data_IF_764366613940
#
_entry.id   IF_764366613940
#
_cell.length_a   1.000
_cell.length_b   1.000
_cell.length_c   1.000
_cell.angle_alpha   90.00
_cell.angle_beta   90.00
_cell.angle_gamma   90.00
#
_symmetry.space_group_name_H-M   'P 1'
#
loop_
_entity.id
_entity.type
_entity.pdbx_description
1 polymer ?
#
# COMPACT_ATOMS: atom_id res chain seq x y z
N UNK A 1 26.61 15.94 10.20
CA UNK A 1 26.32 16.55 8.74
C UNK A 1 26.47 15.70 7.40
N UNK A 2 24.59 16.01 7.67
CA UNK A 2 24.50 15.20 6.08
C UNK A 2 23.01 15.43 6.28
N UNK A 3 23.43 16.41 4.85
CA UNK A 3 22.35 17.33 4.23
C UNK A 3 22.22 17.85 2.90
N UNK A 4 23.29 18.59 2.58
CA UNK A 4 23.50 19.13 1.30
C UNK A 4 24.82 18.27 0.29
N UNK A 5 25.92 17.97 0.79
CA UNK A 5 26.69 17.12 -0.21
C UNK A 5 26.64 16.39 -0.96
N UNK A 6 25.12 15.90 -1.31
CA UNK A 6 24.72 14.93 -2.08
C UNK A 6 24.09 15.77 -3.27
N UNK A 7 23.14 16.61 -3.09
CA UNK A 7 22.14 17.01 -4.04
C UNK A 7 23.15 18.39 -4.76
N UNK A 8 23.92 19.03 -3.81
CA UNK A 8 25.23 19.56 -4.80
C UNK A 8 26.15 18.76 -5.65
N UNK A 9 26.40 17.71 -5.56
CA UNK A 9 27.50 16.87 -6.46
C UNK A 9 26.33 16.24 -7.03
N UNK A 10 25.37 16.46 -7.25
CA UNK A 10 24.21 15.52 -8.15
C UNK A 10 24.07 16.33 -9.21
N UNK A 11 24.11 17.73 -8.77
CA UNK A 11 23.41 19.22 -9.59
C UNK A 11 24.79 19.45 -10.46
N UNK A 12 26.01 19.28 -9.61
CA UNK A 12 27.24 19.77 -10.31
C UNK A 12 27.45 18.71 -11.45
N UNK A 13 27.18 17.14 -11.11
CA UNK A 13 27.02 16.12 -12.65
C UNK A 13 25.80 16.58 -13.23
N UNK A 14 25.44 17.19 -13.33
CA UNK A 14 24.29 17.06 -14.25
C UNK A 14 23.12 15.68 -14.23
N UNK A 15 23.28 14.95 -13.00
CA UNK A 15 22.22 13.86 -12.38
C UNK A 15 20.94 14.73 -12.07
N UNK A 16 19.80 13.94 -12.30
CA UNK A 16 18.65 14.02 -12.26
C UNK A 16 18.23 14.59 -10.69
N UNK A 17 17.59 14.96 -9.58
CA UNK A 17 17.57 14.90 -8.33
C UNK A 17 16.74 13.82 -7.87
N UNK A 18 16.94 13.80 -6.57
CA UNK A 18 16.18 12.47 -6.05
C UNK A 18 15.15 13.08 -5.26
N UNK A 19 14.25 12.59 -5.40
CA UNK A 19 12.78 13.00 -4.88
C UNK A 19 11.91 12.06 -4.20
N UNK A 20 11.88 12.53 -2.42
CA UNK A 20 11.64 10.82 -1.81
C UNK A 20 9.66 11.55 -1.92
N UNK A 21 9.16 10.37 -2.34
CA UNK A 21 7.48 10.14 -2.58
C UNK A 21 6.83 10.29 -0.68
N UNK A 22 5.73 11.26 -0.56
CA UNK A 22 4.82 10.94 0.67
C UNK A 22 4.71 9.22 1.06
N UNK A 23 4.59 8.51 -0.10
CA UNK A 23 4.18 7.32 0.50
C UNK A 23 5.66 6.14 0.96
N UNK A 24 6.96 6.78 0.32
CA UNK A 24 8.23 6.30 0.50
C UNK A 24 9.48 6.35 2.00
N UNK A 25 8.80 7.91 2.37
CA UNK A 25 9.61 8.49 3.70
C UNK A 25 8.84 9.18 4.57
N UNK A 26 8.85 9.62 5.54
CA UNK A 26 8.46 10.34 6.33
C UNK A 26 9.08 11.92 6.07
N UNK A 27 10.04 11.93 5.76
CA UNK A 27 11.15 12.92 4.95
C UNK A 27 9.96 13.42 4.08
N UNK A 28 10.07 12.87 3.15
CA UNK A 28 9.13 12.89 1.92
C UNK A 28 7.58 13.62 1.85
N UNK A 29 7.09 12.88 3.38
CA UNK A 29 5.75 14.00 3.89
C UNK A 29 6.21 15.17 4.25
N UNK A 30 7.10 15.53 5.11
CA UNK A 30 7.43 16.73 5.69
C UNK A 30 8.03 17.79 4.27
N UNK A 31 8.67 17.34 3.46
CA UNK A 31 9.39 18.17 2.15
C UNK A 31 7.67 18.41 1.48
N UNK A 32 6.91 17.95 1.59
CA UNK A 32 6.04 17.98 0.44
C UNK A 32 4.90 19.08 1.54
N UNK A 33 4.44 18.92 3.08
CA UNK A 33 3.47 19.33 3.61
C UNK A 33 4.34 20.64 3.40
N UNK A 34 5.58 21.12 3.93
CA UNK A 34 6.00 22.58 3.65
C UNK A 34 6.51 23.14 2.36
N UNK A 35 6.56 22.57 1.24
CA UNK A 35 6.44 23.31 -0.51
C UNK A 35 4.82 23.46 -0.37
N UNK A 36 4.19 22.81 -0.33
CA UNK A 36 3.06 22.39 -1.12
C UNK A 36 1.39 23.38 0.10
N UNK A 37 1.60 23.51 0.88
CA UNK A 37 1.31 24.00 2.44
C UNK A 37 1.59 25.07 3.19
N UNK A 38 2.80 25.84 2.79
CA UNK A 38 3.93 26.44 3.63
C UNK A 38 3.32 26.02 5.54
N UNK A 39 4.16 27.00 5.70
CA UNK A 39 4.07 26.89 7.51
C UNK A 39 3.69 28.41 8.26
N UNK A 40 2.93 28.91 8.85
CA UNK A 40 2.27 29.69 9.52
C UNK A 40 3.11 29.99 10.93
N UNK A 41 3.18 28.81 11.49
CA UNK A 41 4.12 28.35 13.02
C UNK A 41 5.45 27.53 12.42
N UNK A 42 5.93 26.92 13.52
CA UNK A 42 7.24 26.12 13.42
C UNK A 42 6.75 24.57 12.90
N UNK A 43 6.77 23.98 11.77
CA UNK A 43 6.20 22.40 11.80
C UNK A 43 6.82 21.81 12.57
N UNK A 44 5.73 20.63 12.87
CA UNK A 44 6.37 19.69 13.38
C UNK A 44 5.87 17.82 13.37
N UNK A 45 6.64 17.54 13.25
CA UNK A 45 6.45 16.31 12.43
C UNK A 45 5.29 14.96 13.01
N UNK A 46 5.08 15.28 14.55
CA UNK A 46 4.07 14.50 15.09
C UNK A 46 2.97 15.10 14.42
N UNK A 47 2.54 16.53 14.56
CA UNK A 47 1.54 16.88 13.35
C UNK A 47 0.92 16.13 12.22
N UNK A 48 1.39 15.77 11.37
CA UNK A 48 1.64 15.40 10.20
C UNK A 48 0.63 13.90 10.18
N UNK A 49 -0.50 13.76 9.36
CA UNK A 49 -1.14 12.36 8.93
C UNK A 49 -0.49 11.67 8.06
N UNK A 50 0.30 10.93 8.20
CA UNK A 50 0.92 10.00 7.13
C UNK A 50 0.05 9.33 6.83
N UNK A 51 -0.45 9.29 5.43
CA UNK A 51 -1.53 8.30 5.19
C UNK A 51 -1.19 6.93 5.11
N UNK A 52 -0.06 6.76 4.85
CA UNK A 52 0.91 5.49 4.57
C UNK A 52 1.94 5.01 6.26
N UNK A 53 1.30 5.39 6.90
CA UNK A 53 1.77 5.06 8.39
C UNK A 53 2.17 3.51 8.83
N UNK A 54 1.27 2.70 7.97
CA UNK A 54 1.90 1.46 8.50
C UNK A 54 2.85 0.79 7.66
N UNK A 55 3.28 1.69 6.66
CA UNK A 55 3.93 0.65 5.46
C UNK A 55 5.37 1.78 6.25
N UNK A 56 4.99 3.39 5.93
CA UNK A 56 6.51 4.09 6.84
C UNK A 56 6.73 3.58 8.18
N UNK A 57 6.88 2.90 8.71
CA UNK A 57 7.68 2.44 9.58
C UNK A 57 9.39 2.30 9.94
N UNK A 58 9.35 2.25 11.36
CA UNK A 58 11.02 2.86 11.78
C UNK A 58 12.22 1.65 11.36
N UNK A 59 11.12 0.39 11.46
CA UNK A 59 11.80 -0.84 11.09
C UNK A 59 12.31 -1.43 10.41
N UNK A 60 11.46 -0.77 9.47
CA UNK A 60 11.26 -1.47 8.05
C UNK A 60 12.58 -0.32 6.87
N UNK A 61 12.82 1.42 7.43
CA UNK A 61 13.26 2.05 6.74
C UNK A 61 14.78 2.13 6.06
N UNK A 62 15.73 0.94 6.27
CA UNK A 62 16.23 0.72 5.60
C UNK A 62 15.52 -0.04 4.02
N UNK A 63 14.92 -1.21 4.52
CA UNK A 63 14.35 -1.65 3.30
C UNK A 63 14.23 -0.47 2.27
N UNK A 64 13.21 0.23 2.76
CA UNK A 64 12.88 1.33 1.94
C UNK A 64 13.89 2.39 1.13
N UNK A 65 14.46 2.97 2.41
CA UNK A 65 15.86 3.86 1.65
C UNK A 65 17.19 3.55 1.34
N UNK A 66 17.63 2.61 2.04
CA UNK A 66 18.88 2.04 1.74
C UNK A 66 19.03 1.68 0.11
N UNK A 67 17.74 1.08 -0.70
CA UNK A 67 18.43 1.25 -2.46
C UNK A 67 18.78 2.64 -3.14
N UNK A 68 17.47 3.46 -2.74
CA UNK A 68 17.76 4.74 -3.17
C UNK A 68 19.15 5.47 -2.74
N UNK A 69 19.64 4.91 -1.53
CA UNK A 69 21.02 5.35 -1.06
C UNK A 69 22.04 4.73 -1.74
N UNK A 70 21.59 3.67 -2.02
CA UNK A 70 22.88 3.21 -2.96
C UNK A 70 22.94 3.42 -4.28
N UNK A 71 21.97 4.01 -4.95
CA UNK A 71 22.21 4.82 -6.13
C UNK A 71 22.05 6.19 -6.12
N UNK A 72 21.70 6.88 -4.86
CA UNK A 72 22.50 8.24 -4.85
C UNK A 72 23.79 8.27 -4.56
N UNK A 73 24.69 6.99 -4.42
CA UNK A 73 25.98 6.76 -3.86
C UNK A 73 26.13 7.68 -2.90
N UNK A 74 25.22 7.61 -1.67
CA UNK A 74 25.12 8.42 -0.30
C UNK A 74 25.38 7.01 0.91
N UNK A 75 25.52 6.06 0.73
CA UNK A 75 25.46 4.31 1.09
C UNK A 75 26.60 3.84 0.76
N UNK A 76 28.07 4.04 1.85
CA UNK A 76 29.28 3.05 1.25
C UNK A 76 28.96 1.68 1.19
N UNK A 77 29.90 1.56 0.50
CA UNK A 77 30.18 0.01 0.59
C UNK A 77 29.94 -1.33 1.87
N UNK A 78 30.49 -0.75 3.39
CA UNK A 78 30.23 -1.74 4.09
C UNK A 78 28.57 -1.57 4.73
N UNK A 79 28.00 -0.61 4.53
CA UNK A 79 26.41 -0.50 4.70
C UNK A 79 25.34 -1.36 3.40
N UNK A 80 26.22 -1.09 2.33
CA UNK A 80 25.19 -1.89 1.29
C UNK A 80 25.66 -3.19 1.61
N UNK A 81 26.57 -3.76 1.64
CA UNK A 81 26.67 -5.27 1.66
C UNK A 81 26.10 -5.71 2.87
N UNK A 82 25.80 -5.11 4.25
CA UNK A 82 24.72 -5.88 5.19
C UNK A 82 23.66 -5.25 4.77
N UNK A 83 23.16 -4.65 3.88
CA UNK A 83 22.00 -4.67 3.47
C UNK A 83 21.23 -5.59 2.56
N UNK A 84 22.73 -6.28 1.58
CA UNK A 84 22.35 -6.77 0.58
C UNK A 84 22.27 -8.33 1.29
N UNK A 85 22.92 -8.43 2.49
CA UNK A 85 23.06 -10.10 3.45
C UNK A 85 21.38 -9.69 3.93
N UNK A 86 21.31 -9.00 4.67
CA UNK A 86 20.33 -8.75 5.25
C UNK A 86 18.78 -8.90 4.70
N UNK A 87 18.56 -8.39 3.32
CA UNK A 87 17.88 -8.26 2.09
C UNK A 87 17.34 -9.33 1.68
N UNK A 88 18.68 -10.41 1.25
CA UNK A 88 18.81 -11.71 0.63
C UNK A 88 18.14 -12.69 1.82
N UNK A 89 18.44 -12.59 2.75
CA UNK A 89 17.50 -13.35 3.87
C UNK A 89 16.33 -12.91 4.03
N UNK A 90 15.95 -12.04 4.50
CA UNK A 90 14.76 -11.23 4.57
C UNK A 90 13.30 -12.22 3.57
N UNK A 91 14.03 -12.01 1.97
CA UNK A 91 13.43 -12.31 0.89
C UNK A 91 13.25 -14.02 1.63
N UNK A 92 13.91 -14.59 1.32
CA UNK A 92 14.22 -16.01 1.88
C UNK A 92 13.10 -16.37 2.57
N UNK A 93 12.91 -15.94 4.42
CA UNK A 93 12.01 -16.27 5.62
C UNK A 93 10.65 -15.59 5.00
N UNK A 94 10.88 -14.68 4.11
CA UNK A 94 9.51 -13.84 3.77
C UNK A 94 8.60 -15.21 3.14
N UNK A 95 9.34 -15.38 1.78
CA UNK A 95 8.82 -16.79 1.03
C UNK A 95 8.30 -17.98 1.99
N UNK A 96 9.59 -18.27 2.46
CA UNK A 96 9.22 -19.55 3.81
C UNK A 96 7.77 -19.76 4.71
N UNK A 97 7.91 -17.95 5.02
CA UNK A 97 6.43 -17.62 5.96
C UNK A 97 5.26 -17.72 5.46
N UNK A 98 5.18 -16.89 4.24
CA UNK A 98 3.91 -16.62 2.93
C UNK A 98 3.60 -18.51 2.74
N UNK A 99 4.35 -19.30 2.24
CA UNK A 99 4.06 -20.74 1.13
C UNK A 99 4.02 -21.66 2.22
N UNK A 100 4.29 -21.99 3.54
CA UNK A 100 4.36 -22.87 4.61
C UNK A 100 2.93 -22.60 5.11
N UNK A 101 1.74 -23.63 4.67
CA UNK A 101 0.65 -23.62 5.11
C UNK A 101 -0.35 -24.30 5.72
N UNK A 102 -0.87 -24.01 6.72
CA UNK A 102 -1.93 -24.95 7.80
C UNK A 102 -3.04 -25.11 7.48
N UNK A 103 -3.38 -26.21 7.74
CA UNK A 103 -4.93 -26.46 7.97
C UNK A 103 -5.43 -26.11 9.50
N UNK A 104 -6.62 -25.74 9.93
CA UNK A 104 -7.09 -26.12 11.33
C UNK A 104 -6.70 -27.00 11.95
N UNK A 105 -6.30 -28.10 11.85
CA UNK A 105 -5.78 -29.50 12.22
C UNK A 105 -4.71 -29.29 12.78
N UNK A 106 -3.90 -29.00 11.41
CA UNK A 106 -2.10 -29.30 11.47
C UNK A 106 -1.40 -28.22 12.18
N UNK A 107 -2.41 -26.80 12.45
CA UNK A 107 -1.79 -25.31 13.34
C UNK A 107 -2.18 -26.04 14.62
N UNK A 108 -4.15 -26.78 15.11
CA UNK A 108 -3.99 -27.26 16.09
C UNK A 108 -2.57 -28.57 16.58
N UNK A 109 -2.33 -29.10 16.04
CA UNK A 109 -1.27 -29.78 16.20
C UNK A 109 0.24 -29.39 16.86
N UNK A 110 0.82 -28.00 16.65
CA UNK A 110 1.75 -27.24 16.99
C UNK A 110 1.06 -26.45 18.19
N UNK A 111 -0.05 -26.41 18.70
CA UNK A 111 -0.57 -26.11 19.68
C UNK A 111 -1.13 -24.92 19.48
N UNK A 112 -1.45 -24.43 18.49
CA UNK A 112 -2.14 -22.81 17.92
C UNK A 112 -3.48 -22.92 17.60
N UNK A 113 -4.13 -22.22 18.21
CA UNK A 113 -5.62 -22.76 18.52
C UNK A 113 -6.33 -21.50 17.20
N UNK A 114 -6.52 -21.99 15.86
CA UNK A 114 -7.62 -21.45 15.11
C UNK A 114 -9.16 -22.07 15.19
N UNK A 115 -9.80 -20.83 14.36
CA UNK A 115 -11.08 -21.24 13.79
C UNK A 115 -11.54 -23.15 13.31
N UNK A 116 -12.24 -23.74 13.49
CA UNK A 116 -12.35 -25.13 12.56
C UNK A 116 -13.29 -24.98 11.22
N UNK A 117 -12.70 -23.64 10.59
CA UNK A 117 -13.26 -23.35 9.01
C UNK A 117 -12.98 -23.69 8.21
N UNK A 118 -11.89 -24.78 7.68
CA UNK A 118 -11.25 -25.00 7.16
C UNK A 118 -10.14 -24.56 6.04
N UNK A 119 -10.02 -23.12 6.38
CA UNK A 119 -9.25 -22.59 5.72
C UNK A 119 -7.99 -22.50 6.13
N UNK A 120 -7.50 -22.63 4.95
CA UNK A 120 -5.39 -22.87 5.70
C UNK A 120 -4.87 -21.64 5.66
N UNK A 121 -3.92 -21.40 6.59
CA UNK A 121 -3.20 -20.71 7.24
C UNK A 121 -1.59 -20.21 6.95
N UNK A 122 -1.37 -19.42 6.45
CA UNK A 122 0.31 -19.04 6.39
C UNK A 122 0.76 -19.24 7.40
N UNK A 123 2.28 -19.18 8.28
CA UNK A 123 2.86 -19.02 9.27
C UNK A 123 3.08 -17.59 9.65
N UNK A 124 2.82 -16.46 8.16
CA UNK A 124 2.87 -15.15 8.15
C UNK A 124 1.12 -14.76 9.05
N UNK A 125 -0.13 -15.79 8.24
CA UNK A 125 -1.44 -15.41 9.16
C UNK A 125 -1.63 -15.76 10.55
N UNK A 126 -0.77 -16.71 10.74
CA UNK A 126 -0.45 -17.49 12.75
C UNK A 126 0.06 -16.92 13.20
N UNK A 127 0.96 -16.06 12.72
CA UNK A 127 2.03 -15.35 13.07
C UNK A 127 1.20 -14.12 13.81
N UNK A 128 0.39 -13.48 13.46
CA UNK A 128 -0.68 -12.60 13.61
C UNK A 128 -1.57 -12.65 15.42
N UNK A 129 -1.54 -13.60 15.55
CA UNK A 129 -2.52 -14.10 16.59
C UNK A 129 -1.27 -13.90 17.98
N UNK A 130 -1.91 -13.36 19.04
CA UNK A 130 -0.86 -12.99 20.45
C UNK A 130 0.14 -14.07 20.75
N UNK A 131 -0.35 -14.77 20.58
CA UNK A 131 0.52 -16.51 21.86
C UNK A 131 1.27 -17.20 20.87
N UNK A 132 1.48 -16.80 19.31
CA UNK A 132 2.51 -17.52 18.28
C UNK A 132 3.48 -16.76 17.95
N UNK A 133 4.78 -17.49 18.43
CA UNK A 133 6.21 -16.71 18.35
C UNK A 133 6.76 -18.16 16.56
N UNK A 134 7.57 -17.49 16.47
CA UNK A 134 8.76 -18.15 14.89
C UNK A 134 9.00 -19.88 15.74
N UNK A 135 9.30 -19.30 16.93
CA UNK A 135 9.74 -20.85 17.56
C UNK A 135 8.71 -21.77 17.71
N UNK A 136 7.23 -21.74 17.64
CA UNK A 136 6.04 -22.58 17.03
C UNK A 136 6.01 -23.54 16.11
N UNK A 137 6.96 -22.66 15.22
CA UNK A 137 7.35 -23.64 13.80
C UNK A 137 8.41 -23.97 13.56
N UNK A 138 9.20 -24.43 14.57
CA UNK A 138 10.14 -25.01 14.38
C UNK A 138 10.11 -26.12 14.08
N UNK A 139 9.74 -26.99 14.53
CA UNK A 139 9.56 -28.84 14.30
C UNK A 139 9.01 -28.86 13.07
N UNK A 140 8.39 -27.80 12.23
CA UNK A 140 7.83 -28.49 10.69
C UNK A 140 8.88 -27.31 9.92
N UNK A 141 9.65 -26.25 10.37
CA UNK A 141 10.54 -25.73 9.80
C UNK A 141 12.06 -25.62 10.22
N UNK A 142 12.81 -26.20 10.29
CA UNK A 142 14.03 -26.17 11.22
C UNK A 142 14.54 -24.68 10.90
N UNK A 143 14.93 -24.37 9.38
CA UNK A 143 15.66 -23.41 9.35
C UNK A 143 15.06 -22.26 9.74
N UNK A 144 14.10 -22.10 10.01
CA UNK A 144 14.06 -21.02 11.38
C UNK A 144 14.96 -20.46 12.38
N UNK A 145 15.72 -21.32 12.67
CA UNK A 145 16.05 -21.31 13.68
C UNK A 145 17.64 -20.85 13.09
N UNK A 146 17.50 -20.61 12.01
CA UNK A 146 19.25 -20.52 10.77
C UNK A 146 19.22 -18.87 10.75
N UNK A 147 17.89 -18.51 10.98
CA UNK A 147 17.40 -16.68 10.60
C UNK A 147 18.50 -15.58 11.91
N UNK A 148 19.18 -14.96 11.19
CA UNK A 148 19.19 -13.92 12.28
C UNK A 148 18.16 -13.21 12.94
N UNK A 149 18.31 -12.88 14.25
CA UNK A 149 17.84 -12.18 14.64
C UNK A 149 16.85 -10.76 14.51
N UNK A 150 17.72 -10.14 13.13
CA UNK A 150 17.00 -8.79 12.86
C UNK A 150 15.97 -9.62 11.56
N UNK A 151 15.99 -10.31 11.17
CA UNK A 151 15.19 -11.04 10.12
C UNK A 151 13.90 -11.86 10.67
N UNK A 152 14.09 -12.14 12.06
CA UNK A 152 13.48 -13.23 12.87
C UNK A 152 12.30 -12.30 13.24
N UNK A 153 12.62 -11.17 14.28
CA UNK A 153 12.09 -9.61 14.31
C UNK A 153 10.80 -8.89 13.00
N UNK A 154 11.42 -8.88 11.95
CA UNK A 154 10.96 -7.74 11.01
C UNK A 154 10.09 -9.09 10.37
N UNK A 155 9.92 -10.18 10.08
CA UNK A 155 8.94 -11.13 9.93
C UNK A 155 7.68 -11.59 10.78
N UNK A 156 7.68 -11.34 12.32
CA UNK A 156 7.28 -11.16 13.11
C UNK A 156 6.33 -9.87 12.98
N UNK A 157 7.25 -8.85 12.67
CA UNK A 157 6.33 -7.48 12.98
C UNK A 157 5.61 -7.34 11.55
N UNK A 158 6.22 -7.74 10.62
CA UNK A 158 5.35 -7.76 9.10
C UNK A 158 3.79 -8.49 9.22
N UNK A 159 4.40 -9.85 9.77
CA UNK A 159 2.91 -10.63 10.11
C UNK A 159 1.89 -9.95 11.16
N UNK A 160 2.62 -9.05 12.23
CA UNK A 160 1.61 -8.50 12.66
C UNK A 160 0.57 -7.09 11.95
N UNK A 161 1.81 -6.51 11.36
CA UNK A 161 0.72 -5.54 10.24
C UNK A 161 0.36 -6.27 8.87
N UNK A 162 0.39 -7.49 8.91
CA UNK A 162 -0.06 -7.84 7.42
C UNK A 162 -1.62 -7.36 7.17
N UNK A 163 -2.40 -7.81 8.26
CA UNK A 163 -3.83 -8.15 8.14
C UNK A 163 -4.73 -6.89 8.16
N UNK A 164 -3.54 -5.67 9.02
CA UNK A 164 -4.34 -4.00 8.56
C UNK A 164 -3.95 -3.73 6.76
N UNK A 165 -2.46 -3.99 6.10
CA UNK A 165 -2.42 -3.89 4.77
C UNK A 165 -3.05 -4.29 4.11
N UNK A 166 -3.15 -5.67 4.44
CA UNK A 166 -4.15 -6.61 3.04
C UNK A 166 -5.62 -5.64 3.45
N UNK A 167 -6.13 -5.98 4.60
CA UNK A 167 -7.19 -4.92 4.67
C UNK A 167 -7.23 -3.64 3.79
N UNK A 168 -6.70 -2.38 3.94
CA UNK A 168 -6.40 -1.41 2.97
C UNK A 168 -5.95 -1.79 1.69
N UNK A 169 -5.39 -2.83 1.66
CA UNK A 169 -5.11 -3.21 0.17
C UNK A 169 -6.69 -3.55 -0.35
N UNK A 170 -7.32 -4.06 0.01
CA UNK A 170 -7.89 -4.96 -0.60
C UNK A 170 -9.42 -3.37 -0.35
N UNK A 171 -9.30 -2.62 0.54
CA UNK A 171 -10.38 -1.27 0.33
C UNK A 171 -10.07 -0.61 -0.67
N UNK A 172 -8.79 -0.41 -1.51
CA UNK A 172 -8.52 0.83 -2.13
C UNK A 172 -8.49 -0.23 -3.29
N UNK A 173 -8.44 -1.58 -3.26
CA UNK A 173 -8.82 -2.29 -4.66
C UNK A 173 -10.27 -2.37 -5.05
N UNK A 174 -11.15 -2.21 -4.30
CA UNK A 174 -12.70 -2.20 -4.32
C UNK A 174 -13.27 -0.96 -4.59
N UNK A 175 -12.46 -0.15 -3.97
CA UNK A 175 -12.32 1.50 -4.53
C UNK A 175 -12.17 1.57 -5.87
N UNK A 176 -11.06 0.78 -6.00
CA UNK A 176 -10.56 1.10 -7.49
C UNK A 176 -11.42 0.41 -8.67
N UNK A 177 -11.89 -0.95 -8.31
CA UNK A 177 -12.99 -1.27 -9.23
C UNK A 177 -13.99 -0.52 -9.23
N UNK A 178 -14.57 0.20 -8.07
CA UNK A 178 -15.82 1.33 -8.30
C UNK A 178 -15.70 2.66 -9.03
N UNK A 179 -14.41 2.97 -9.24
CA UNK A 179 -13.66 3.93 -9.90
C UNK A 179 -13.58 3.53 -11.51
N UNK A 180 -13.40 2.26 -11.79
CA UNK A 180 -13.14 1.97 -13.04
C UNK A 180 -14.49 1.13 -13.82
N UNK A 181 -15.36 1.39 -13.26
CA UNK A 181 -16.59 1.33 -13.85
C UNK A 181 -16.98 2.44 -14.95
N UNK A 182 -16.84 1.28 -15.81
CA UNK A 182 -16.89 2.05 -17.16
C UNK A 182 -18.29 2.71 -17.08
N UNK A 183 -18.89 4.06 -18.03
CA UNK A 183 -19.95 4.39 -18.31
C UNK A 183 -19.99 4.13 -19.80
N UNK A 184 -21.49 4.15 -20.32
CA UNK A 184 -21.72 3.80 -21.65
C UNK A 184 -21.47 5.19 -22.53
N UNK A 185 -20.80 5.01 -23.31
CA UNK A 185 -20.32 6.57 -24.28
C UNK A 185 -21.68 6.76 -25.24
N UNK A 186 -22.56 6.92 -24.85
CA UNK A 186 -24.22 7.20 -24.70
C UNK A 186 -24.67 7.73 -24.22
N UNK A 187 -24.44 7.41 -23.16
CA UNK A 187 -24.92 7.84 -21.52
C UNK A 187 -25.41 9.18 -21.60
N UNK A 188 -26.95 9.25 -21.91
CA UNK A 188 -27.65 10.46 -21.49
C UNK A 188 -27.73 10.79 -19.94
N UNK A 189 -26.61 12.03 -19.65
CA UNK A 189 -26.40 12.56 -18.69
C UNK A 189 -27.78 13.11 -18.16
N UNK A 190 -29.03 13.69 -18.97
CA UNK A 190 -29.81 14.38 -18.96
C UNK A 190 -31.12 13.60 -18.43
N UNK A 191 -31.43 12.45 -18.50
CA UNK A 191 -31.96 11.33 -17.95
C UNK A 191 -31.85 10.95 -16.80
N UNK A 192 -31.03 11.56 -16.06
CA UNK A 192 -30.50 11.27 -14.98
C UNK A 192 -30.98 11.99 -13.69
N UNK A 193 -32.40 11.92 -13.25
CA UNK A 193 -33.50 12.94 -12.90
C UNK A 193 -32.91 13.78 -11.36
N UNK A 194 -32.15 12.85 -10.79
CA UNK A 194 -31.60 13.45 -9.57
C UNK A 194 -30.26 14.39 -9.68
N UNK A 195 -29.79 14.51 -10.55
CA UNK A 195 -28.67 15.16 -10.95
C UNK A 195 -29.12 16.94 -11.29
N UNK A 196 -28.40 17.79 -10.79
CA UNK A 196 -28.72 19.18 -10.36
C UNK A 196 -27.96 19.30 -12.45
N UNK A 197 -29.02 20.49 -12.72
CA UNK A 197 -28.54 20.96 -14.44
C UNK A 197 -27.24 21.58 -14.37
N UNK A 198 -26.66 21.97 -13.58
CA UNK A 198 -25.37 21.98 -13.23
C UNK A 198 -23.99 21.05 -13.73
N UNK A 199 -24.31 19.44 -12.68
CA UNK A 199 -23.77 18.67 -12.90
C UNK A 199 -23.80 17.92 -14.02
N UNK A 200 -25.37 17.73 -14.73
CA UNK A 200 -25.66 17.62 -16.02
C UNK A 200 -24.47 18.18 -17.16
N UNK A 201 -24.61 19.64 -17.20
CA UNK A 201 -23.85 20.11 -18.21
C UNK A 201 -22.57 20.00 -17.90
N UNK A 202 -22.35 19.30 -16.76
CA UNK A 202 -20.61 19.30 -16.70
C UNK A 202 -19.85 17.46 -17.06
N UNK A 203 -21.50 17.34 -17.02
CA UNK A 203 -21.30 15.48 -17.34
C UNK A 203 -21.69 15.49 -19.13
N UNK A 204 -22.05 15.90 -19.44
CA UNK A 204 -22.23 16.08 -20.70
C UNK A 204 -20.88 16.64 -21.49
N UNK A 205 -20.35 17.60 -21.08
CA UNK A 205 -19.06 18.49 -22.22
C UNK A 205 -17.94 17.53 -21.52
N UNK A 206 -17.89 16.90 -20.04
CA UNK A 206 -16.65 16.23 -19.87
C UNK A 206 -16.24 14.94 -20.32
N UNK A 207 -17.86 14.32 -20.57
CA UNK A 207 -18.05 12.77 -21.09
C UNK A 207 -17.30 11.37 -20.97
N UNK A 208 -17.04 11.65 -19.16
CA UNK A 208 -16.17 10.76 -18.60
C UNK A 208 -16.47 9.21 -19.09
N UNK A 209 -15.22 8.40 -19.02
CA UNK A 209 -15.12 7.16 -20.03
C UNK A 209 -15.72 6.20 -18.01
N UNK A 210 -15.59 6.76 -16.84
CA UNK A 210 -15.37 5.78 -15.70
C UNK A 210 -16.11 6.56 -14.75
N UNK A 211 -16.42 6.15 -14.03
CA UNK A 211 -17.07 6.46 -12.79
C UNK A 211 -16.08 7.20 -11.27
N UNK A 212 -15.31 6.89 -12.06
CA UNK A 212 -14.06 7.65 -11.15
C UNK A 212 -13.39 8.97 -11.87
N UNK A 213 -13.63 8.91 -13.08
CA UNK A 213 -13.13 10.21 -13.72
C UNK A 213 -14.30 11.28 -13.59
N UNK A 214 -15.62 10.51 -13.75
CA UNK A 214 -16.77 11.56 -13.29
C UNK A 214 -16.89 12.35 -12.00
N UNK A 215 -15.56 11.61 -10.98
CA UNK A 215 -15.86 11.54 -9.50
C UNK A 215 -15.10 13.15 -9.38
N UNK A 216 -13.97 12.85 -10.20
CA UNK A 216 -13.06 14.20 -10.40
C UNK A 216 -13.42 15.73 -11.13
N UNK A 217 -14.69 15.32 -11.08
CA UNK A 217 -15.25 16.86 -12.31
C UNK A 217 -15.01 18.01 -11.01
N UNK A 218 -15.17 18.87 -11.02
CA UNK A 218 -15.56 20.13 -10.06
C UNK A 218 -16.97 20.30 -9.89
N UNK A 219 -17.07 20.54 -8.44
CA UNK A 219 -18.48 20.43 -8.30
C UNK A 219 -19.47 18.89 -8.39
N UNK A 220 -18.60 17.62 -8.69
CA UNK A 220 -19.41 16.97 -8.37
C UNK A 220 -19.21 15.92 -6.83
N UNK A 221 -20.56 15.93 -6.49
CA UNK A 221 -20.47 15.36 -5.54
C UNK A 221 -20.82 14.12 -5.17
N UNK A 222 -20.58 13.55 -3.47
CA UNK A 222 -20.84 12.04 -3.79
C UNK A 222 -22.33 11.40 -3.99
N UNK A 223 -23.73 12.35 -3.63
CA UNK A 223 -24.69 12.25 -3.99
C UNK A 223 -24.90 11.72 -5.61
N UNK A 224 -24.14 12.91 -6.38
CA UNK A 224 -24.16 12.59 -8.00
C UNK A 224 -23.46 11.42 -8.46
N UNK A 225 -22.47 11.75 -7.99
CA UNK A 225 -21.93 9.98 -7.83
C UNK A 225 -22.61 8.64 -7.88
N UNK A 226 -23.57 8.79 -6.69
CA UNK A 226 -24.72 8.03 -6.05
C UNK A 226 -25.45 7.20 -7.47
N UNK A 227 -25.99 8.67 -7.95
CA UNK A 227 -27.49 9.27 -8.99
C UNK A 227 -26.95 8.49 -10.13
N UNK A 228 -25.91 8.74 -10.63
CA UNK A 228 -25.07 8.66 -11.76
C UNK A 228 -24.54 7.02 -12.02
N UNK A 229 -24.28 6.64 -10.97
CA UNK A 229 -23.83 5.19 -10.72
C UNK A 229 -25.15 3.74 -11.01
N UNK A 230 -26.64 4.42 -9.65
CA UNK A 230 -27.59 3.70 -9.92
C UNK A 230 -28.14 4.10 -11.37
N UNK A 231 -28.43 4.80 -11.83
CA UNK A 231 -28.93 5.12 -13.31
C UNK A 231 -27.81 4.19 -14.09
N UNK A 232 -26.87 3.80 -14.54
CA UNK A 232 -26.23 2.80 -15.13
C UNK A 232 -26.12 1.70 -14.45
N UNK A 233 -26.47 1.14 -13.49
CA UNK A 233 -27.05 0.05 -13.12
C UNK A 233 -28.61 -0.61 -13.65
N UNK A 234 -29.14 0.11 -13.17
CA UNK A 234 -30.44 0.02 -13.21
C UNK A 234 -30.83 0.13 -15.63
N UNK A 235 -30.02 0.20 -15.91
CA UNK A 235 -30.25 0.50 -17.74
C UNK A 235 -29.96 -1.10 -17.97
N UNK A 236 -30.44 -1.77 -19.03
CA UNK A 236 -30.28 -3.52 -19.19
C UNK A 236 -29.14 -3.20 -19.58
N UNK A 237 -28.09 -4.34 -19.10
CA UNK A 237 -26.97 -4.38 -20.06
C UNK A 237 -27.02 -5.10 -21.27
N UNK A 238 -26.39 -3.87 -22.25
CA UNK A 238 -26.30 -4.34 -23.62
C UNK A 238 -25.35 -6.03 -23.81
N UNK A 239 -26.32 -6.86 -24.73
CA UNK A 239 -26.20 -8.06 -24.84
C UNK A 239 -25.14 -7.55 -26.15
N UNK A 240 -23.71 -8.10 -25.73
CA UNK A 240 -22.89 -8.36 -26.63
C UNK A 240 -21.58 -8.40 -26.33
N UNK A 241 -20.80 -9.02 -26.07
CA UNK A 241 -19.83 -9.69 -26.65
C UNK A 241 -19.31 -10.73 -26.49
N UNK A 242 -18.91 -12.16 -27.22
CA UNK A 242 -19.05 -13.13 -27.43
C UNK A 242 -17.68 -13.85 -26.16
N UNK A 243 -17.50 -14.99 -25.82
CA UNK A 243 -16.59 -15.41 -25.03
C UNK A 243 -15.11 -15.75 -25.44
#
# INVERSE_FOLDING_TARGET
MIGSEPAAARAAAGSDPIILGRDQAYIGVMIDDLVTKGVTEPYRMFTSRAEYRLTLRADNADQRLTPLGIEAGVVGARRAAAFAAKSAELSSAAIVSRETVFTPKEAGALGIRVNADGQRRSIRDLLSFPDVTLDTFLPVRPEIATWSPQVREQITIDAGYAGYLDRQASDAEALRREEALALPIDLDYAAIGSLSNEVKEKLARVQPRTLGQAGRIEGMTPGALTALLSHVKKAPKPSGVPA
#
